data_IF_464920949968
#
_entry.id   IF_464920949968
#
_cell.length_a   1.000
_cell.length_b   1.000
_cell.length_c   1.000
_cell.angle_alpha   90.00
_cell.angle_beta   90.00
_cell.angle_gamma   90.00
#
_symmetry.space_group_name_H-M   'P 1'
#
loop_
_entity.id
_entity.type
_entity.pdbx_description
1 polymer ?
#
# COMPACT_ATOMS: atom_id res chain seq x y z
N UNK A 1 54.33 -23.34 37.42
CA UNK A 1 53.55 -24.10 36.94
C UNK A 1 52.61 -23.71 36.00
N UNK A 2 51.58 -24.27 35.44
CA UNK A 2 51.50 -23.21 33.69
C UNK A 2 49.92 -23.15 34.32
N UNK A 3 49.43 -22.04 33.57
CA UNK A 3 47.97 -21.74 33.04
C UNK A 3 46.32 -22.35 33.85
N UNK A 4 45.56 -21.01 34.41
CA UNK A 4 44.61 -20.63 33.24
C UNK A 4 44.12 -19.72 33.93
N UNK A 5 44.14 -18.38 32.93
CA UNK A 5 43.17 -17.36 32.96
C UNK A 5 42.37 -17.63 32.12
N UNK A 6 41.17 -18.41 32.41
CA UNK A 6 40.45 -19.05 32.05
C UNK A 6 38.97 -17.48 32.19
N UNK A 7 39.37 -16.59 31.28
CA UNK A 7 38.34 -15.50 30.85
C UNK A 7 37.17 -15.94 30.96
N UNK A 8 36.50 -15.92 31.81
CA UNK A 8 34.36 -16.73 31.52
C UNK A 8 33.94 -16.04 30.31
N UNK A 9 33.75 -16.65 29.72
CA UNK A 9 32.99 -16.18 28.06
C UNK A 9 31.92 -15.17 28.70
N UNK A 10 32.11 -13.91 28.77
CA UNK A 10 30.22 -13.34 28.67
C UNK A 10 29.28 -13.96 27.89
N UNK A 11 28.48 -14.98 28.60
CA UNK A 11 27.39 -15.50 28.10
C UNK A 11 25.91 -14.43 28.52
N UNK A 12 25.62 -13.63 27.19
CA UNK A 12 24.35 -12.52 27.91
C UNK A 12 23.26 -13.51 28.36
N UNK A 13 22.99 -12.92 29.11
CA UNK A 13 21.40 -13.79 29.46
C UNK A 13 20.44 -13.61 28.73
N UNK A 14 19.81 -14.83 28.53
CA UNK A 14 18.80 -14.52 27.72
C UNK A 14 18.08 -13.75 27.15
N UNK A 15 17.88 -12.84 28.65
CA UNK A 15 16.87 -11.44 29.05
C UNK A 15 17.72 -10.40 28.39
N UNK A 16 18.78 -10.62 27.86
CA UNK A 16 19.35 -9.63 26.92
C UNK A 16 19.46 -9.65 25.86
N UNK A 17 18.43 -10.70 25.35
CA UNK A 17 18.44 -10.60 24.00
C UNK A 17 17.01 -10.20 23.53
N UNK A 18 16.39 -10.24 24.62
CA UNK A 18 14.54 -9.96 24.26
C UNK A 18 14.32 -8.46 24.23
N UNK A 19 14.27 -7.87 23.27
CA UNK A 19 13.88 -6.71 23.03
C UNK A 19 12.61 -6.51 23.65
N UNK A 20 12.23 -6.43 25.10
CA UNK A 20 10.63 -5.98 25.44
C UNK A 20 9.73 -5.78 24.90
N UNK A 21 9.85 -4.59 23.94
CA UNK A 21 9.33 -3.60 23.46
C UNK A 21 8.65 -4.50 22.04
N UNK A 22 9.78 -5.23 21.31
CA UNK A 22 8.87 -6.02 20.45
C UNK A 22 8.18 -7.62 20.96
N UNK A 23 8.57 -7.94 22.30
CA UNK A 23 7.48 -8.88 22.76
C UNK A 23 6.06 -8.60 23.26
N UNK A 24 5.94 -7.02 23.69
CA UNK A 24 4.55 -6.67 24.38
C UNK A 24 3.93 -6.76 23.33
N UNK A 25 2.57 -6.95 23.32
CA UNK A 25 1.87 -7.06 22.28
C UNK A 25 1.35 -5.38 21.91
N UNK A 26 0.69 -5.11 21.17
CA UNK A 26 0.01 -3.64 20.95
C UNK A 26 -1.43 -4.27 21.02
N UNK A 27 -1.69 -3.72 22.31
CA UNK A 27 -3.01 -3.64 22.69
C UNK A 27 -4.31 -2.89 21.98
N UNK A 28 -5.24 -2.92 21.82
CA UNK A 28 -6.10 -1.88 20.95
C UNK A 28 -6.34 -0.54 21.89
N UNK A 29 -5.66 -0.08 23.24
CA UNK A 29 -5.73 0.90 23.73
C UNK A 29 -4.31 1.81 22.90
N UNK A 30 -3.22 0.85 22.68
CA UNK A 30 -2.14 1.66 22.45
C UNK A 30 -2.29 2.17 20.59
N UNK A 31 -3.77 1.40 19.72
CA UNK A 31 -3.90 2.17 18.82
C UNK A 31 -4.81 3.09 18.69
N UNK A 32 -4.90 3.92 20.02
CA UNK A 32 -6.08 5.14 20.21
C UNK A 32 -4.58 6.49 19.64
N UNK A 33 -6.21 7.62 19.41
CA UNK A 33 -5.42 8.96 18.84
C UNK A 33 -4.42 9.06 19.29
N UNK A 34 -4.95 9.12 21.01
CA UNK A 34 -4.15 9.79 21.87
C UNK A 34 -2.86 9.19 22.31
N UNK A 35 -2.56 8.14 22.12
CA UNK A 35 -1.53 7.30 22.52
C UNK A 35 -0.71 7.12 20.91
N UNK A 36 -1.46 6.91 19.71
CA UNK A 36 -0.57 7.16 18.18
C UNK A 36 -0.15 8.56 18.25
N UNK A 37 -0.63 9.78 18.97
CA UNK A 37 -0.46 10.90 18.00
C UNK A 37 -0.67 11.48 17.15
N UNK A 38 -1.83 10.42 16.28
CA UNK A 38 -2.15 10.58 15.13
C UNK A 38 -3.55 10.29 15.06
N UNK A 39 -4.75 11.12 14.54
CA UNK A 39 -5.81 10.94 14.45
C UNK A 39 -5.79 9.84 12.72
N UNK A 40 -6.45 8.75 13.12
CA UNK A 40 -6.53 8.07 11.74
C UNK A 40 -7.55 8.65 10.64
N UNK A 41 -8.40 9.09 10.84
CA UNK A 41 -8.84 9.96 10.39
C UNK A 41 -8.86 11.16 9.41
N UNK A 42 -7.43 12.05 10.02
CA UNK A 42 -6.36 13.03 9.05
C UNK A 42 -6.02 12.91 8.03
N UNK A 43 -5.64 11.47 8.36
CA UNK A 43 -4.54 10.99 6.73
C UNK A 43 -5.93 10.47 5.81
N UNK A 44 -7.52 10.38 6.03
CA UNK A 44 -8.60 10.60 5.52
C UNK A 44 -8.37 11.72 4.13
N UNK A 45 -7.95 10.81 3.15
CA UNK A 45 -7.94 11.20 1.89
C UNK A 45 -9.22 11.90 1.82
N UNK A 46 -9.44 13.51 1.47
CA UNK A 46 -10.70 14.08 1.46
C UNK A 46 -11.25 13.69 -0.01
N UNK A 47 -12.30 12.58 0.08
CA UNK A 47 -13.17 12.47 -1.77
C UNK A 47 -13.63 13.70 -2.38
N UNK A 48 -13.29 13.73 -3.38
CA UNK A 48 -13.79 14.89 -4.46
C UNK A 48 -15.31 15.37 -4.15
N UNK A 49 -14.89 16.48 -4.20
CA UNK A 49 -16.58 17.48 -3.62
C UNK A 49 -17.89 16.62 -4.79
N UNK A 50 -17.22 16.31 -5.70
CA UNK A 50 -18.04 15.98 -6.58
C UNK A 50 -18.22 14.70 -7.32
N UNK A 51 -19.20 13.82 -7.42
CA UNK A 51 -19.19 12.20 -8.01
C UNK A 51 -18.45 12.26 -8.98
N UNK A 52 -17.55 11.56 -8.88
CA UNK A 52 -16.60 11.06 -9.87
C UNK A 52 -17.37 9.09 -10.59
N UNK A 53 -16.82 9.64 -12.05
CA UNK A 53 -17.65 8.23 -13.23
C UNK A 53 -19.15 8.49 -13.48
N UNK A 54 -19.79 9.42 -12.75
CA UNK A 54 -21.31 9.80 -13.38
C UNK A 54 -21.06 9.33 -14.90
N UNK A 55 -20.01 9.90 -15.69
CA UNK A 55 -20.28 10.55 -16.82
C UNK A 55 -19.97 9.07 -17.98
N UNK A 56 -19.19 8.31 -17.34
CA UNK A 56 -18.94 6.74 -18.05
C UNK A 56 -20.09 5.49 -18.06
N UNK A 57 -20.04 4.99 -19.32
CA UNK A 57 -21.11 4.01 -19.40
C UNK A 57 -20.91 2.72 -18.38
N UNK A 58 -22.41 2.18 -17.74
CA UNK A 58 -22.22 1.35 -16.87
C UNK A 58 -22.34 1.59 -15.76
N UNK A 59 -23.59 2.75 -15.85
CA UNK A 59 -23.72 3.53 -14.17
C UNK A 59 -25.22 3.17 -14.10
N UNK A 60 -25.46 2.71 -15.24
CA UNK A 60 -27.15 1.98 -15.16
C UNK A 60 -27.33 0.49 -15.18
N UNK A 61 -28.38 0.10 -14.62
CA UNK A 61 -28.39 -1.31 -15.02
C UNK A 61 -28.73 -1.92 -16.10
N UNK A 62 -29.67 -0.76 -16.88
CA UNK A 62 -29.52 -1.15 -18.39
C UNK A 62 -28.36 -1.31 -19.23
N UNK A 63 -26.83 -0.25 -19.00
CA UNK A 63 -26.15 0.03 -19.80
C UNK A 63 -25.16 -1.33 -18.95
N UNK A 64 -25.26 -2.05 -17.97
CA UNK A 64 -24.53 -2.88 -17.28
C UNK A 64 -24.83 -4.82 -18.44
N UNK A 65 -25.94 -4.68 -18.42
CA UNK A 65 -26.90 -5.81 -19.30
C UNK A 65 -26.45 -5.66 -20.60
N UNK A 66 -26.60 -4.31 -21.33
CA UNK A 66 -26.11 -4.23 -22.56
C UNK A 66 -24.63 -4.46 -23.10
N UNK A 67 -23.86 -3.87 -22.35
CA UNK A 67 -22.41 -3.60 -22.23
C UNK A 67 -22.07 -2.38 -22.88
N UNK A 68 -20.51 -2.29 -23.22
CA UNK A 68 -20.09 -1.15 -23.46
C UNK A 68 -19.80 -1.79 -25.17
N UNK A 69 -19.37 -0.68 -26.13
CA UNK A 69 -18.68 -1.47 -27.33
C UNK A 69 -17.75 -1.38 -27.32
N UNK A 70 -16.78 -2.31 -28.58
CA UNK A 70 -15.17 -2.05 -28.20
C UNK A 70 -14.74 -0.74 -28.41
N UNK A 71 -15.73 -0.31 -29.76
CA UNK A 71 -14.89 1.03 -30.06
C UNK A 71 -15.07 1.90 -28.88
N UNK A 72 -16.29 1.89 -27.95
CA UNK A 72 -16.25 3.03 -27.07
C UNK A 72 -15.60 2.79 -26.11
N UNK A 73 -14.60 1.67 -25.85
CA UNK A 73 -13.78 0.88 -24.95
C UNK A 73 -11.93 1.30 -25.57
N UNK A 74 -12.10 1.53 -26.69
CA UNK A 74 -11.07 2.17 -27.50
C UNK A 74 -11.03 3.37 -27.16
N UNK A 75 -11.86 4.12 -27.16
CA UNK A 75 -12.03 5.91 -27.54
C UNK A 75 -11.33 6.04 -26.31
N UNK A 76 -11.36 5.14 -24.85
CA UNK A 76 -11.03 5.56 -23.48
C UNK A 76 -9.80 5.68 -23.47
N UNK A 77 -8.94 4.36 -24.18
CA UNK A 77 -7.90 3.75 -23.66
C UNK A 77 -6.95 5.07 -24.33
N UNK A 78 -6.18 5.48 -23.96
CA UNK A 78 -4.53 5.95 -23.63
C UNK A 78 -3.69 5.15 -24.29
N UNK A 79 -2.76 5.39 -25.59
CA UNK A 79 -2.01 4.39 -25.91
C UNK A 79 -0.67 4.55 -25.22
N UNK A 80 0.08 3.06 -24.57
CA UNK A 80 0.85 3.43 -23.83
C UNK A 80 2.42 3.44 -24.81
N UNK A 81 2.37 3.21 -25.80
CA UNK A 81 3.37 3.39 -26.78
C UNK A 81 3.43 4.24 -27.79
N UNK A 82 4.43 5.39 -28.45
CA UNK A 82 4.41 5.96 -29.18
C UNK A 82 3.72 5.02 -30.66
N UNK A 83 3.55 5.84 -31.54
CA UNK A 83 3.15 5.20 -32.97
C UNK A 83 4.73 4.66 -33.43
N UNK A 84 4.44 3.50 -33.83
CA UNK A 84 5.89 3.54 -34.86
C UNK A 84 6.07 4.73 -35.97
N UNK A 85 7.04 5.85 -36.35
CA UNK A 85 6.91 6.07 -37.61
C UNK A 85 7.32 4.98 -38.74
N UNK A 86 6.16 4.81 -39.45
CA UNK A 86 6.62 4.19 -40.44
C UNK A 86 7.26 5.44 -41.94
N UNK A 87 8.32 4.61 -41.80
CA UNK A 87 9.03 5.53 -42.95
C UNK A 87 8.49 4.75 -44.46
N UNK A 88 8.36 5.76 -45.53
CA UNK A 88 7.72 5.23 -46.54
C UNK A 88 8.65 4.58 -47.69
N UNK A 89 8.17 3.13 -47.90
CA UNK A 89 8.60 2.36 -48.91
C UNK A 89 9.21 2.71 -50.13
N UNK A 90 10.08 3.68 -50.76
CA UNK A 90 10.77 4.21 -51.61
C UNK A 90 10.38 3.46 -53.13
#
# INVERSE_FOLDING_TARGET
>A
MADNDTASAYQPDPGDAVNTDLTSSVGAEDLDEDRIGLDPLEEGMDPPERWVAVDRHGVTAAEQRDGESLDQRLAQETDDVEPEEVEPDD
#
